data_IF_634020524248
#
_entry.id   IF_634020524248
#
_cell.length_a   1.000
_cell.length_b   1.000
_cell.length_c   1.000
_cell.angle_alpha   90.00
_cell.angle_beta   90.00
_cell.angle_gamma   90.00
#
_symmetry.space_group_name_H-M   'P 1'
#
loop_
_entity.id
_entity.type
_entity.pdbx_description
1 polymer ?
#
# COMPACT_ATOMS: atom_id res chain seq x y z
N UNK A 1 29.71 -0.24 -25.13
CA UNK A 1 29.89 -0.66 -23.64
C UNK A 1 28.71 -1.62 -23.22
N UNK A 2 29.26 -2.72 -22.15
CA UNK A 2 28.01 -3.44 -21.47
C UNK A 2 27.79 -2.97 -20.44
N UNK A 3 26.47 -2.60 -20.23
CA UNK A 3 25.86 -3.22 -18.74
C UNK A 3 24.28 -3.54 -19.30
N UNK A 4 24.30 -4.71 -19.68
CA UNK A 4 22.62 -5.27 -19.20
C UNK A 4 22.85 -5.61 -18.28
N UNK A 5 21.74 -5.19 -16.88
CA UNK A 5 21.59 -5.35 -15.36
C UNK A 5 20.79 -6.45 -15.55
N UNK A 6 21.07 -7.64 -15.65
CA UNK A 6 20.83 -9.11 -15.37
C UNK A 6 19.89 -8.88 -13.61
N UNK A 7 18.18 -8.46 -13.69
CA UNK A 7 17.66 -8.74 -13.14
C UNK A 7 17.33 -10.17 -12.37
N UNK A 8 18.28 -10.54 -11.29
CA UNK A 8 17.97 -12.28 -11.01
C UNK A 8 16.85 -11.98 -9.76
N UNK A 9 15.32 -11.67 -10.63
CA UNK A 9 14.40 -12.04 -9.49
C UNK A 9 14.36 -13.60 -8.97
N UNK A 10 14.66 -14.07 -7.79
CA UNK A 10 14.33 -15.36 -7.66
C UNK A 10 12.52 -15.51 -7.96
N UNK A 11 12.45 -16.54 -8.06
CA UNK A 11 11.45 -17.48 -8.62
C UNK A 11 10.16 -17.51 -7.63
N UNK A 12 9.75 -16.68 -6.79
CA UNK A 12 8.22 -17.26 -6.31
C UNK A 12 7.40 -15.99 -7.41
N UNK A 13 6.57 -16.92 -7.74
CA UNK A 13 5.86 -16.38 -8.94
C UNK A 13 3.99 -16.38 -7.66
N UNK A 14 4.74 -15.67 -6.44
CA UNK A 14 2.92 -15.36 -5.85
C UNK A 14 2.57 -14.12 -7.06
N UNK A 15 1.33 -15.30 -7.67
CA UNK A 15 0.54 -14.20 -8.69
C UNK A 15 -0.05 -12.75 -7.94
N UNK A 16 0.16 -11.83 -8.28
CA UNK A 16 -0.07 -10.96 -7.92
C UNK A 16 -1.60 -11.15 -7.91
N UNK A 17 -2.30 -10.10 -6.89
CA UNK A 17 -4.06 -10.39 -6.28
C UNK A 17 -4.35 -9.68 -7.16
N UNK A 18 -5.79 -9.56 -7.19
CA UNK A 18 -6.49 -9.37 -8.78
C UNK A 18 -6.80 -7.74 -7.79
N UNK A 19 -6.74 -6.70 -8.74
CA UNK A 19 -6.47 -5.09 -8.69
C UNK A 19 -8.77 -5.42 -8.69
N UNK A 20 -9.42 -5.44 -7.30
CA UNK A 20 -10.77 -5.11 -7.92
C UNK A 20 -11.25 -3.72 -8.72
N UNK A 21 -12.20 -4.16 -9.83
CA UNK A 21 -12.98 -3.15 -10.63
C UNK A 21 -14.37 -3.30 -10.41
N UNK A 22 -15.14 -2.37 -10.02
CA UNK A 22 -14.49 -0.72 -9.30
C UNK A 22 -13.55 -1.32 -7.70
N UNK A 23 -12.85 -0.12 -7.85
CA UNK A 23 -11.41 -0.12 -6.97
C UNK A 23 -11.92 -0.04 -5.68
N UNK A 24 -12.62 -0.70 -4.53
CA UNK A 24 -13.16 -0.54 -3.72
C UNK A 24 -12.73 -1.89 -2.40
N UNK A 25 -12.94 -1.32 -1.34
CA UNK A 25 -12.00 -2.81 -0.02
C UNK A 25 -13.69 -3.39 -0.01
N UNK A 26 -13.29 -4.69 -0.06
CA UNK A 26 -13.99 -5.91 0.18
C UNK A 26 -13.87 -6.72 1.65
N UNK A 27 -14.75 -7.59 1.62
CA UNK A 27 -14.55 -8.66 3.12
C UNK A 27 -13.24 -9.63 3.01
N UNK A 28 -12.79 -9.59 1.98
CA UNK A 28 -11.56 -10.39 0.93
C UNK A 28 -10.26 -9.92 2.07
N UNK A 29 -9.98 -8.39 2.27
CA UNK A 29 -8.82 -7.60 2.41
C UNK A 29 -9.35 -7.48 4.30
N UNK A 30 -10.23 -7.72 4.68
CA UNK A 30 -10.60 -7.94 6.19
C UNK A 30 -9.65 -8.78 7.07
N UNK A 31 -9.32 -7.24 7.98
CA UNK A 31 -8.33 -7.44 9.55
C UNK A 31 -9.41 -6.37 10.00
N UNK A 32 -10.04 -6.75 11.30
CA UNK A 32 -10.70 -6.24 11.75
C UNK A 32 -10.33 -4.45 12.88
N UNK A 33 -8.71 -5.17 13.24
CA UNK A 33 -7.83 -3.93 13.59
C UNK A 33 -7.67 -2.70 12.97
N UNK A 34 -7.89 -3.08 11.68
CA UNK A 34 -7.19 -1.78 10.29
C UNK A 34 -8.06 -1.61 9.34
N UNK A 35 -9.09 -2.22 9.06
CA UNK A 35 -10.18 -2.28 7.87
C UNK A 35 -10.61 -0.78 7.86
N UNK A 36 -10.79 0.27 8.99
CA UNK A 36 -11.30 1.12 8.56
C UNK A 36 -10.25 2.40 8.10
N UNK A 37 -8.94 1.65 8.17
CA UNK A 37 -7.79 2.58 8.01
C UNK A 37 -7.62 2.42 5.98
N UNK A 38 -7.71 0.84 5.56
CA UNK A 38 -7.43 0.40 4.57
C UNK A 38 -8.72 0.88 4.45
N UNK A 39 -9.90 0.57 4.02
CA UNK A 39 -11.28 1.07 3.07
C UNK A 39 -10.66 2.73 3.31
N UNK A 40 -10.37 3.49 3.76
CA UNK A 40 -10.15 5.23 3.61
C UNK A 40 -8.56 4.83 2.64
N UNK A 41 -7.47 4.08 2.66
CA UNK A 41 -7.05 4.23 1.37
C UNK A 41 -7.74 3.67 0.03
N UNK A 42 -8.46 2.60 0.07
CA UNK A 42 -9.06 2.47 -1.27
C UNK A 42 -10.10 3.37 -1.68
N UNK A 43 -10.38 4.22 -0.92
CA UNK A 43 -11.35 5.35 -1.65
C UNK A 43 -10.99 6.66 -1.78
N UNK A 44 -9.58 6.79 -0.89
CA UNK A 44 -8.68 7.74 -1.18
C UNK A 44 -8.02 7.84 -2.79
N UNK A 45 -7.81 6.56 -3.19
CA UNK A 45 -7.20 6.14 -4.10
C UNK A 45 -8.43 5.83 -5.73
N UNK A 46 -9.25 5.64 -5.22
CA UNK A 46 -10.67 5.95 -6.62
C UNK A 46 -11.05 7.80 -6.49
N UNK A 47 -11.05 8.46 -5.49
CA UNK A 47 -11.06 9.92 -5.64
C UNK A 47 -10.22 10.79 -6.07
N UNK A 48 -8.82 10.05 -6.02
CA UNK A 48 -7.70 10.52 -7.30
C UNK A 48 -7.79 10.35 -8.42
N UNK A 49 -8.50 8.89 -8.60
CA UNK A 49 -8.59 8.37 -9.77
C UNK A 49 -9.68 9.13 -10.80
N UNK A 50 -10.67 9.81 -10.00
CA UNK A 50 -12.02 10.41 -10.12
C UNK A 50 -11.71 11.33 -10.62
N UNK A 51 -10.20 12.41 -9.88
CA UNK A 51 -10.25 13.71 -10.09
C UNK A 51 -8.60 13.88 -10.54
N UNK A 52 -7.86 13.81 -11.28
CA UNK A 52 -6.55 13.01 -11.04
C UNK A 52 -5.66 14.42 -11.55
N UNK A 53 -6.64 15.16 -11.57
CA UNK A 53 -6.20 16.96 -11.88
C UNK A 53 -5.99 17.86 -10.56
N UNK A 54 -6.69 16.94 -9.39
CA UNK A 54 -6.97 17.60 -7.75
C UNK A 54 -5.85 17.22 -6.95
N UNK A 55 -4.72 18.19 -6.95
CA UNK A 55 -4.05 18.38 -6.02
C UNK A 55 -4.22 18.08 -4.55
N UNK A 56 -5.71 18.18 -4.32
CA UNK A 56 -5.73 18.20 -2.87
C UNK A 56 -5.98 16.64 -2.47
N UNK A 57 -6.71 15.84 -3.59
CA UNK A 57 -6.99 14.83 -3.54
C UNK A 57 -5.61 14.21 -3.24
N UNK A 58 -4.71 13.61 -4.04
CA UNK A 58 -3.19 13.12 -3.95
C UNK A 58 -2.62 13.66 -2.32
N UNK A 59 -2.96 14.99 -2.04
CA UNK A 59 -1.91 15.14 -0.72
C UNK A 59 -2.92 14.83 0.35
N UNK A 60 -4.16 14.66 0.19
CA UNK A 60 -5.17 13.96 1.45
C UNK A 60 -4.76 12.55 1.01
N UNK A 61 -4.59 11.43 -0.19
CA UNK A 61 -4.10 10.30 -0.10
C UNK A 61 -2.63 9.74 0.48
N UNK A 62 -1.73 10.85 0.57
CA UNK A 62 -0.49 11.08 1.01
C UNK A 62 -0.54 11.02 3.02
N UNK A 63 -1.26 11.44 3.19
CA UNK A 63 -1.81 11.68 4.87
C UNK A 63 -2.32 11.02 4.88
N UNK A 64 -3.09 10.25 4.30
CA UNK A 64 -3.96 8.98 4.96
C UNK A 64 -3.06 7.71 4.86
N UNK A 65 -2.21 7.32 3.79
CA UNK A 65 -1.13 6.35 4.05
C UNK A 65 -0.32 6.41 4.98
N UNK A 66 0.31 7.78 5.27
CA UNK A 66 1.47 8.07 6.21
C UNK A 66 0.80 8.02 7.45
N UNK A 67 -0.14 8.20 7.93
CA UNK A 67 -1.40 7.95 9.11
C UNK A 67 -1.66 6.37 9.42
N UNK A 68 -1.76 5.48 8.72
CA UNK A 68 -1.99 4.37 8.34
C UNK A 68 -0.48 3.13 8.87
N UNK A 69 0.11 3.76 7.71
CA UNK A 69 2.04 3.62 8.41
C UNK A 69 2.21 3.39 9.52
N UNK A 70 2.26 4.91 10.32
CA UNK A 70 2.53 4.89 11.44
C UNK A 70 1.74 4.51 12.73
N UNK A 71 0.44 4.13 12.42
CA UNK A 71 -0.49 3.48 13.54
C UNK A 71 0.45 1.70 12.91
N UNK A 72 0.15 1.34 12.39
CA UNK A 72 0.40 0.10 11.92
C UNK A 72 2.23 -0.22 12.52
N UNK A 73 2.91 0.27 11.92
CA UNK A 73 4.11 0.46 12.85
C UNK A 73 4.20 0.06 13.98
N UNK A 74 3.40 0.92 14.83
CA UNK A 74 3.42 1.27 16.13
C UNK A 74 2.75 -0.02 16.66
N UNK A 75 1.52 -0.85 16.02
CA UNK A 75 1.08 -2.17 16.79
C UNK A 75 2.19 -3.26 16.69
N UNK A 76 2.78 -3.24 16.31
CA UNK A 76 3.88 -4.32 15.03
C UNK A 76 4.88 -4.36 16.27
N UNK A 77 5.35 -2.85 16.79
CA UNK A 77 6.33 -2.45 17.88
C UNK A 77 5.87 -2.71 19.14
N UNK A 78 4.88 -2.72 19.54
CA UNK A 78 3.90 -2.70 20.92
C UNK A 78 4.27 -4.56 21.03
N UNK A 79 4.29 -5.39 20.32
CA UNK A 79 4.13 -6.53 20.02
C UNK A 79 5.37 -7.35 19.52
N UNK A 80 6.50 -6.42 19.58
CA UNK A 80 8.63 -7.27 19.01
C UNK A 80 7.95 -7.83 17.68
N UNK A 81 7.12 -7.29 16.92
CA UNK A 81 6.63 -8.05 15.55
C UNK A 81 8.48 -8.01 14.80
N UNK A 82 9.12 -9.14 14.83
CA UNK A 82 9.96 -9.78 14.25
C UNK A 82 10.26 -9.10 12.75
N UNK A 83 9.13 -8.85 11.85
CA UNK A 83 9.19 -8.61 10.31
C UNK A 83 9.20 -6.75 10.35
N UNK A 84 9.15 -6.27 11.23
CA UNK A 84 8.59 -5.30 11.52
C UNK A 84 9.84 -3.88 10.66
N UNK A 85 11.11 -4.63 10.48
CA UNK A 85 12.16 -3.72 9.92
C UNK A 85 11.94 -4.09 8.52
N UNK A 86 11.78 -4.93 7.83
CA UNK A 86 11.09 -5.17 6.49
C UNK A 86 10.11 -4.48 6.31
N UNK A 87 8.81 -4.66 7.30
CA UNK A 87 7.82 -3.96 6.66
C UNK A 87 7.77 -2.47 6.52
N UNK A 88 8.41 -2.06 7.87
CA UNK A 88 8.77 -0.34 7.73
C UNK A 88 9.36 -0.09 6.44
N UNK A 89 10.58 -0.83 6.16
CA UNK A 89 11.24 -0.45 4.53
C UNK A 89 10.15 -0.43 3.34
N UNK A 90 9.16 -1.44 3.40
CA UNK A 90 8.29 -1.07 2.19
C UNK A 90 7.19 -0.07 2.33
N UNK A 91 6.82 0.59 3.06
CA UNK A 91 5.99 1.20 3.65
C UNK A 91 7.21 3.13 3.32
N UNK A 92 8.06 2.79 3.88
CA UNK A 92 9.32 4.37 3.63
C UNK A 92 9.16 4.56 1.97
N UNK A 93 9.86 3.16 1.70
CA UNK A 93 9.52 2.95 -0.37
C UNK A 93 8.45 3.73 -0.82
N UNK A 94 6.95 3.23 -0.51
CA UNK A 94 5.89 3.36 -1.30
C UNK A 94 5.48 5.05 -0.57
N UNK A 95 5.75 5.77 0.61
CA UNK A 95 5.95 6.71 1.02
C UNK A 95 6.42 7.52 0.11
N UNK A 96 7.95 7.42 -0.72
CA UNK A 96 8.97 7.86 -1.47
C UNK A 96 8.23 7.88 -2.91
N UNK A 97 7.89 6.82 -2.77
CA UNK A 97 7.64 6.90 -4.58
C UNK A 97 5.94 7.94 -4.78
N UNK A 98 4.67 7.96 -3.42
CA UNK A 98 3.94 8.76 -3.79
C UNK A 98 3.85 10.28 -3.72
N UNK A 99 4.98 10.61 -3.17
CA UNK A 99 4.94 12.05 -2.71
C UNK A 99 6.41 12.59 -3.87
N UNK A 100 6.87 11.74 -5.02
CA UNK A 100 6.95 12.00 -6.15
C UNK A 100 6.07 11.94 -7.79
N UNK A 101 4.53 12.00 -6.88
CA UNK A 101 3.29 11.80 -7.60
C UNK A 101 2.97 13.60 -7.97
N UNK A 102 2.95 13.78 -9.14
CA UNK A 102 2.12 15.32 -9.48
C UNK A 102 1.15 15.77 -10.22
N UNK A 103 -0.10 16.56 -9.72
CA UNK A 103 -1.12 16.44 -10.77
C UNK A 103 -0.68 16.87 -12.47
N UNK A 104 -1.11 16.62 -13.55
CA UNK A 104 -2.16 15.27 -13.27
C UNK A 104 -1.77 14.40 -12.91
N UNK A 105 -2.24 13.32 -12.12
CA UNK A 105 -1.72 11.84 -11.35
C UNK A 105 -2.12 10.95 -12.97
N UNK A 106 -1.17 10.41 -13.62
CA UNK A 106 -1.34 9.31 -14.38
C UNK A 106 -1.85 8.35 -14.26
N UNK A 107 -2.72 7.99 -15.21
CA UNK A 107 -2.62 6.31 -15.14
C UNK A 107 -2.07 4.81 -14.91
N UNK A 108 -0.70 5.11 -14.89
CA UNK A 108 -0.28 4.13 -14.83
C UNK A 108 0.41 4.70 -13.31
N UNK A 109 0.15 5.75 -12.48
CA UNK A 109 0.93 5.90 -11.09
C UNK A 109 -0.42 5.75 -10.31
N UNK A 110 -1.43 5.79 -10.53
CA UNK A 110 -2.96 5.36 -10.10
C UNK A 110 -3.04 3.73 -10.18
N UNK A 111 -2.91 3.09 -11.38
CA UNK A 111 -2.44 1.60 -11.35
C UNK A 111 -1.42 1.01 -10.35
N UNK A 112 -0.33 2.14 -10.04
CA UNK A 112 0.86 1.88 -9.14
C UNK A 112 0.43 1.37 -7.76
N UNK A 113 -0.29 2.48 -7.25
CA UNK A 113 -0.95 2.41 -6.13
C UNK A 113 -2.03 1.87 -5.58
N UNK A 114 -2.77 0.82 -6.15
CA UNK A 114 -3.63 -0.03 -6.23
C UNK A 114 -3.15 -1.17 -6.02
N UNK A 115 -1.95 -1.46 -7.45
CA UNK A 115 -1.41 -2.35 -6.85
C UNK A 115 -0.83 -2.55 -5.91
N UNK A 116 0.36 -1.96 -6.03
CA UNK A 116 0.53 -2.08 -4.27
C UNK A 116 0.16 -1.83 -3.09
N UNK A 117 -1.60 -1.07 -3.02
CA UNK A 117 -1.99 -1.52 -1.95
C UNK A 117 -2.70 -3.05 -1.97
N UNK A 118 -3.00 -3.52 -3.00
CA UNK A 118 -3.74 -4.65 -2.69
C UNK A 118 -2.99 -5.82 -2.77
N UNK A 119 -1.62 -5.81 -3.19
CA UNK A 119 -0.68 -7.09 -2.94
C UNK A 119 0.11 -6.84 -1.09
N UNK A 120 0.20 -5.31 -0.99
CA UNK A 120 0.79 -4.78 0.52
C UNK A 120 -0.22 -5.55 1.30
N UNK A 121 -1.31 -5.33 1.38
CA UNK A 121 -2.44 -5.81 2.49
C UNK A 121 -2.69 -7.51 2.52
N UNK A 122 -2.70 -8.00 1.31
CA UNK A 122 -3.00 -9.56 0.90
C UNK A 122 -1.81 -9.92 0.98
N UNK A 123 -0.57 -9.74 0.75
CA UNK A 123 0.91 -10.14 0.90
C UNK A 123 1.41 -10.56 1.94
N UNK A 124 1.81 -8.75 2.24
CA UNK A 124 2.60 -8.44 4.06
C UNK A 124 1.69 -8.18 4.85
N UNK A 125 0.61 -7.38 5.16
CA UNK A 125 -0.08 -7.41 6.48
C UNK A 125 -0.87 -8.43 7.11
N UNK A 126 -1.26 -9.61 6.08
CA UNK A 126 -2.00 -10.82 6.28
C UNK A 126 -0.80 -11.50 7.33
N UNK A 127 0.31 -11.42 7.07
CA UNK A 127 1.24 -11.74 7.98
C UNK A 127 1.54 -11.81 9.15
N UNK A 128 0.81 -10.96 9.59
CA UNK A 128 0.84 -10.72 10.92
C UNK A 128 -0.53 -10.92 11.63
N UNK A 129 -1.42 -11.50 10.96
CA UNK A 129 -3.29 -11.39 11.44
C UNK A 129 -2.88 -12.21 12.42
N UNK A 130 -3.43 -11.92 13.55
CA UNK A 130 -3.67 -12.55 14.88
C UNK A 130 -2.20 -12.32 15.86
N UNK A 131 -0.93 -11.46 15.11
CA UNK A 131 0.06 -11.38 16.39
C UNK A 131 0.54 -10.14 16.86
N UNK A 132 -0.66 -9.38 15.79
CA UNK A 132 -1.08 -8.19 16.83
C UNK A 132 -1.71 -7.89 18.04
N UNK A 133 -1.05 -7.16 18.95
CA UNK A 133 -2.06 -7.37 20.42
C UNK A 133 -3.98 -6.95 20.36
N UNK A 134 -4.54 -7.49 20.75
CA UNK A 134 -5.96 -7.31 21.06
C UNK A 134 -6.40 -5.95 21.41
#
# INVERSE_FOLDING_TARGET
MKVLVILVACVAASLAYPIPDPFQWDESFRYDKLDEQHKKLFTGIADVQSNPADGAAISHLEDLFYKHFRFEEKMMEEVGYANLPAHKRMHTDFESEIKDIHTPVQGYQIFFMKDWLVNHIKGIDFQYKGKLSS
#
